data_IF_391685001499
#
_entry.id   IF_391685001499
#
_cell.length_a   1.000
_cell.length_b   1.000
_cell.length_c   1.000
_cell.angle_alpha   90.00
_cell.angle_beta   90.00
_cell.angle_gamma   90.00
#
_symmetry.space_group_name_H-M   'P 1'
#
loop_
_entity.id
_entity.type
_entity.pdbx_description
1 polymer ?
#
# COMPACT_ATOMS: atom_id res chain seq x y z
N UNK A 1 -13.33 13.45 -4.42
CA UNK A 1 -13.64 14.76 -3.62
C UNK A 1 -14.73 16.04 -4.05
N UNK A 2 -15.70 15.38 -3.43
CA UNK A 2 -16.76 15.99 -3.85
C UNK A 2 -16.44 18.11 -3.53
N UNK A 3 -17.26 18.58 -4.43
CA UNK A 3 -17.23 19.97 -4.20
C UNK A 3 -17.54 20.53 -2.43
N UNK A 4 -18.26 20.03 -2.48
CA UNK A 4 -18.44 20.37 -0.80
C UNK A 4 -17.40 20.19 -0.08
N UNK A 5 -16.42 18.84 0.03
CA UNK A 5 -15.30 18.80 0.67
C UNK A 5 -14.16 19.92 0.47
N UNK A 6 -14.22 20.42 -0.56
CA UNK A 6 -13.21 21.54 -1.14
C UNK A 6 -13.71 22.82 -0.26
N UNK A 7 -14.69 23.14 -0.69
CA UNK A 7 -15.59 24.56 0.25
C UNK A 7 -15.39 24.26 1.74
N UNK A 8 -15.95 23.07 2.27
CA UNK A 8 -15.48 23.01 3.90
C UNK A 8 -13.67 22.87 4.57
N UNK A 9 -12.76 22.62 3.56
CA UNK A 9 -11.45 22.45 3.80
C UNK A 9 -10.93 23.99 3.58
N UNK A 10 -11.88 24.69 2.91
CA UNK A 10 -11.46 26.07 2.36
C UNK A 10 -11.64 26.95 3.31
N UNK A 11 -13.05 26.82 4.22
CA UNK A 11 -13.65 27.41 5.64
C UNK A 11 -12.75 27.67 6.77
N UNK A 12 -12.04 26.38 6.90
CA UNK A 12 -11.48 25.89 7.84
C UNK A 12 -10.32 26.15 8.16
N UNK A 13 -8.95 26.57 6.84
CA UNK A 13 -8.29 27.61 6.66
C UNK A 13 -8.70 29.08 6.74
N UNK A 14 -9.58 29.26 6.51
CA UNK A 14 -10.40 30.64 6.39
C UNK A 14 -10.53 30.79 8.42
N UNK A 15 -10.78 30.47 8.50
CA UNK A 15 -11.28 30.42 10.17
C UNK A 15 -9.73 30.29 10.94
N UNK A 16 -8.89 29.11 10.62
CA UNK A 16 -7.64 29.23 11.34
C UNK A 16 -6.97 30.47 11.49
N UNK A 17 -6.86 31.24 9.71
CA UNK A 17 -5.93 32.18 9.37
C UNK A 17 -6.55 33.34 9.98
N UNK A 18 -7.63 33.92 10.40
CA UNK A 18 -8.73 34.77 10.71
C UNK A 18 -8.22 35.05 12.62
N UNK A 19 -7.85 33.55 13.15
CA UNK A 19 -7.00 33.60 14.49
C UNK A 19 -5.82 34.00 14.30
N UNK A 20 -4.98 33.32 13.61
CA UNK A 20 -3.54 32.95 13.85
C UNK A 20 -2.56 34.18 13.02
N UNK A 21 -3.41 34.74 11.98
CA UNK A 21 -2.78 35.66 11.42
C UNK A 21 -2.46 34.78 10.03
N UNK A 22 -1.90 35.33 8.58
CA UNK A 22 -1.33 34.99 7.72
C UNK A 22 0.38 34.28 7.62
N UNK A 23 0.89 34.35 9.21
CA UNK A 23 1.97 33.48 9.24
C UNK A 23 1.59 32.40 10.10
N UNK A 24 0.30 31.69 10.03
CA UNK A 24 -0.40 30.27 10.57
C UNK A 24 -0.21 29.57 9.43
N UNK A 25 -0.39 29.93 8.39
CA UNK A 25 -0.93 28.92 7.48
C UNK A 25 0.10 27.41 6.71
N UNK A 26 1.13 28.26 7.05
CA UNK A 26 2.22 27.07 6.92
C UNK A 26 2.27 25.78 7.82
N UNK A 27 1.87 26.05 9.13
CA UNK A 27 1.53 25.03 10.67
C UNK A 27 0.25 24.82 10.01
N UNK A 28 -0.65 25.53 9.55
CA UNK A 28 -2.25 24.82 9.35
C UNK A 28 -2.25 23.94 8.09
N UNK A 29 -1.49 23.81 6.81
CA UNK A 29 -1.00 22.95 5.76
C UNK A 29 -0.40 22.27 6.00
N UNK A 30 0.47 22.47 6.70
CA UNK A 30 1.94 20.85 7.08
C UNK A 30 0.82 20.29 7.80
N UNK A 31 0.15 20.42 9.16
CA UNK A 31 -0.84 19.79 9.88
C UNK A 31 -1.87 19.11 8.95
N UNK A 32 -2.61 19.88 8.35
CA UNK A 32 -3.53 19.43 7.19
C UNK A 32 -2.83 17.96 6.16
N UNK A 33 -1.66 18.86 5.19
CA UNK A 33 -1.66 17.59 4.52
C UNK A 33 -0.72 16.40 5.17
N UNK A 34 -0.28 16.44 6.30
CA UNK A 34 0.42 15.19 6.91
C UNK A 34 -0.65 14.42 8.08
N UNK A 35 -1.42 14.86 8.16
CA UNK A 35 -2.54 14.03 9.00
C UNK A 35 -2.75 12.93 8.55
N UNK A 36 -2.56 12.28 7.39
CA UNK A 36 -2.28 10.88 7.29
C UNK A 36 -1.23 10.15 7.58
N UNK A 37 -0.31 10.90 7.79
CA UNK A 37 0.81 9.50 8.35
C UNK A 37 0.55 9.59 9.76
N UNK A 38 -0.25 10.32 10.32
CA UNK A 38 -0.32 9.50 12.07
C UNK A 38 -1.23 8.46 11.95
N UNK A 39 -1.64 7.78 10.93
CA UNK A 39 -1.83 6.08 10.81
C UNK A 39 -1.19 5.53 9.74
N UNK A 40 -1.08 4.02 10.07
CA UNK A 40 -0.56 3.39 9.17
C UNK A 40 -0.92 3.08 7.91
N UNK A 41 -0.86 3.40 6.42
CA UNK A 41 -1.30 3.56 5.50
C UNK A 41 -0.88 2.26 4.81
N UNK A 42 -1.49 1.03 4.61
CA UNK A 42 -0.86 -0.38 4.67
C UNK A 42 -1.51 -0.17 2.61
N UNK A 43 -0.68 -0.83 2.05
CA UNK A 43 -1.07 -1.10 0.84
C UNK A 43 -0.65 -2.51 0.34
N UNK A 44 -1.33 -3.56 -0.02
CA UNK A 44 -1.01 -4.95 -0.71
C UNK A 44 -0.86 -5.20 -1.95
N UNK A 45 0.41 -5.61 -2.66
CA UNK A 45 0.76 -5.82 -3.86
C UNK A 45 1.06 -7.22 -3.73
N UNK A 46 -0.20 -7.61 -5.04
CA UNK A 46 -0.16 -9.39 -5.20
C UNK A 46 -0.16 -8.84 -7.07
N UNK A 47 0.15 -10.90 -7.33
CA UNK A 47 -0.14 -11.35 -8.52
C UNK A 47 0.67 -12.28 -8.05
N UNK A 48 0.38 -13.46 -9.36
CA UNK A 48 1.73 -14.42 -9.73
C UNK A 48 3.03 -13.83 -9.91
N UNK A 49 3.98 -15.02 -9.79
CA UNK A 49 5.32 -14.48 -9.58
C UNK A 49 5.93 -13.57 -10.97
N UNK A 50 6.43 -13.40 -10.82
CA UNK A 50 7.84 -12.93 -12.21
C UNK A 50 7.13 -11.80 -13.03
N UNK A 51 5.83 -10.87 -12.41
CA UNK A 51 5.00 -10.15 -13.16
C UNK A 51 5.87 -8.67 -11.99
N UNK A 52 7.20 -8.47 -12.35
CA UNK A 52 7.09 -7.60 -11.54
C UNK A 52 7.04 -6.70 -10.49
N UNK A 53 6.56 -6.94 -9.58
CA UNK A 53 5.55 -6.17 -8.52
C UNK A 53 7.01 -6.26 -7.27
N UNK A 54 8.11 -6.53 -6.97
CA UNK A 54 9.56 -6.40 -6.39
C UNK A 54 9.72 -4.78 -6.97
N UNK A 55 9.54 -4.77 -8.46
CA UNK A 55 10.16 -3.81 -9.25
C UNK A 55 9.20 -2.38 -9.27
N UNK A 56 8.13 -2.64 -9.02
CA UNK A 56 7.37 -1.81 -8.47
C UNK A 56 7.02 -1.15 -7.45
N UNK A 57 6.67 -2.41 -6.23
CA UNK A 57 7.41 -1.82 -5.32
C UNK A 57 8.57 -1.24 -5.01
N UNK A 58 9.39 -1.02 -5.52
CA UNK A 58 10.74 -0.08 -5.15
C UNK A 58 10.82 1.01 -5.79
N UNK A 59 9.83 0.87 -6.96
CA UNK A 59 9.94 2.25 -7.81
C UNK A 59 8.52 3.58 -7.06
N UNK A 60 7.45 2.76 -6.25
CA UNK A 60 6.80 3.22 -5.80
C UNK A 60 7.58 3.85 -4.48
N UNK A 61 8.96 3.26 -4.19
CA UNK A 61 9.55 3.77 -2.21
C UNK A 61 10.32 4.76 -2.76
N UNK A 62 11.22 5.00 -4.58
CA UNK A 62 11.95 5.68 -4.72
C UNK A 62 13.09 4.96 -4.45
N UNK A 63 13.40 3.80 -4.80
CA UNK A 63 14.66 2.77 -4.72
C UNK A 63 15.02 2.21 -5.86
N UNK A 64 16.37 2.08 -6.26
CA UNK A 64 16.92 1.22 -7.14
C UNK A 64 16.79 -0.17 -6.28
N UNK A 65 16.85 -1.17 -7.16
CA UNK A 65 16.57 -2.55 -7.12
C UNK A 65 18.12 -3.45 -6.25
N UNK A 66 19.01 -2.56 -6.26
CA UNK A 66 20.49 -3.24 -5.35
C UNK A 66 20.39 -1.75 -4.60
N UNK A 67 19.51 -1.13 -4.00
CA UNK A 67 19.55 0.24 -2.92
C UNK A 67 19.38 -1.03 -1.23
N UNK A 68 19.75 -0.84 -0.37
CA UNK A 68 19.98 -1.61 0.76
C UNK A 68 18.21 -1.09 0.80
N UNK A 69 17.52 -2.16 1.58
CA UNK A 69 16.00 -2.41 2.00
C UNK A 69 14.73 -2.71 0.80
N UNK A 70 15.82 -2.64 -0.51
CA UNK A 70 15.05 -2.89 -1.63
C UNK A 70 14.26 -4.23 -1.93
N UNK A 71 13.38 -4.19 -2.15
CA UNK A 71 12.46 -5.51 -2.53
C UNK A 71 13.74 -6.58 -3.95
N UNK A 72 13.56 -7.44 -3.35
CA UNK A 72 14.29 -8.63 -4.15
C UNK A 72 13.60 -8.74 -5.60
N UNK A 73 14.48 -8.30 -6.64
CA UNK A 73 13.89 -8.39 -7.59
C UNK A 73 14.77 -9.82 -8.44
N UNK A 74 13.78 -10.76 -8.93
CA UNK A 74 14.69 -11.88 -9.36
C UNK A 74 13.43 -12.46 -10.49
N UNK A 75 13.93 -14.03 -11.34
CA UNK A 75 13.08 -14.41 -12.09
C UNK A 75 12.29 -15.89 -11.38
N UNK A 76 12.56 -16.31 -10.67
CA UNK A 76 12.48 -17.39 -9.66
C UNK A 76 11.47 -16.54 -8.63
N UNK A 77 10.11 -17.36 -8.06
CA UNK A 77 9.17 -16.98 -7.47
C UNK A 77 10.47 -16.21 -6.27
N UNK A 78 10.45 -15.38 -5.86
CA UNK A 78 11.20 -14.50 -5.13
C UNK A 78 10.39 -14.45 -3.56
N UNK A 79 9.04 -14.55 -3.46
CA UNK A 79 8.34 -14.41 -2.07
C UNK A 79 7.69 -15.72 -2.13
N UNK A 80 8.27 -16.66 -0.99
CA UNK A 80 7.39 -17.99 -0.69
C UNK A 80 6.80 -17.19 1.11
N UNK A 81 6.83 -15.81 1.54
CA UNK A 81 6.79 -15.26 2.58
C UNK A 81 6.18 -13.72 2.37
N UNK A 82 4.85 -13.20 3.31
CA UNK A 82 4.47 -11.97 3.18
C UNK A 82 5.64 -10.71 3.28
N UNK A 83 6.05 -10.24 2.86
CA UNK A 83 7.16 -9.36 3.42
C UNK A 83 6.80 -8.22 3.86
N UNK A 84 7.33 -7.09 4.51
CA UNK A 84 6.73 -5.98 4.94
C UNK A 84 7.83 -4.68 4.34
N UNK A 85 7.69 -3.99 3.38
CA UNK A 85 7.98 -3.03 2.92
C UNK A 85 8.04 -1.56 3.39
N UNK A 86 8.19 -0.62 4.74
CA UNK A 86 8.19 0.52 4.88
C UNK A 86 8.88 1.73 3.66
N UNK A 87 8.00 2.85 3.50
CA UNK A 87 8.21 3.94 2.49
C UNK A 87 9.73 4.52 3.39
N UNK A 88 10.70 4.51 2.62
CA UNK A 88 11.87 5.29 3.23
C UNK A 88 11.44 6.89 3.38
N UNK A 89 10.64 7.35 3.22
CA UNK A 89 10.27 8.79 3.73
C UNK A 89 9.21 8.97 4.48
N UNK A 90 8.62 8.01 4.09
CA UNK A 90 7.01 7.95 4.71
C UNK A 90 6.80 6.74 5.86
N UNK A 91 7.25 6.08 6.79
CA UNK A 91 7.39 5.13 7.34
C UNK A 91 5.79 4.55 7.90
N UNK A 92 5.05 5.50 8.03
CA UNK A 92 3.66 5.13 7.93
C UNK A 92 2.73 4.67 6.23
N UNK A 93 3.50 4.90 5.63
CA UNK A 93 3.11 4.67 4.06
C UNK A 93 3.83 2.92 3.95
N UNK A 94 3.32 1.77 3.53
CA UNK A 94 3.97 0.41 4.20
C UNK A 94 3.41 -0.57 2.74
N UNK A 95 4.36 -0.90 2.33
CA UNK A 95 4.02 -1.95 0.99
C UNK A 95 4.13 -3.05 1.79
N UNK A 96 2.79 -4.21 1.52
CA UNK A 96 3.50 -5.52 1.48
C UNK A 96 3.15 -6.85 0.21
N UNK A 97 4.45 -7.09 -0.08
CA UNK A 97 4.56 -8.15 -1.13
C UNK A 97 4.06 -9.33 -0.89
N UNK A 98 2.46 -9.91 -1.20
CA UNK A 98 2.19 -10.94 -0.71
C UNK A 98 2.58 -11.89 -2.25
N UNK A 99 2.66 -13.15 -1.93
CA UNK A 99 2.88 -14.11 -2.82
C UNK A 99 1.35 -14.22 -3.57
N UNK A 100 1.42 -15.20 -4.22
CA UNK A 100 0.50 -15.19 -5.88
C UNK A 100 -0.58 -16.09 -5.49
N UNK A 101 -1.57 -16.17 -5.70
CA UNK A 101 -2.94 -16.58 -5.35
C UNK A 101 -2.91 -17.57 -6.21
N UNK A 102 -3.01 -19.10 -5.89
CA UNK A 102 -3.64 -20.67 -6.85
C UNK A 102 -2.27 -21.19 -7.31
N UNK A 103 -0.95 -20.88 -6.53
CA UNK A 103 0.09 -21.91 -6.40
C UNK A 103 -0.01 -22.84 -5.57
N UNK A 104 0.81 -23.89 -5.75
CA UNK A 104 0.86 -24.98 -4.64
C UNK A 104 1.15 -24.75 -3.25
N UNK A 105 1.85 -23.41 -3.43
CA UNK A 105 2.15 -23.07 -1.78
C UNK A 105 1.15 -22.20 -1.39
N UNK A 106 0.36 -21.78 -2.41
CA UNK A 106 -0.91 -20.22 -2.07
C UNK A 106 -2.32 -20.48 -2.51
N UNK A 107 -2.72 -21.71 -1.93
CA UNK A 107 -3.99 -22.46 -3.05
C UNK A 107 -5.18 -21.40 -2.35
N UNK A 108 -5.83 -21.16 -3.61
CA UNK A 108 -7.01 -20.67 -3.14
C UNK A 108 -7.93 -20.19 -2.04
N UNK A 109 -8.47 -21.78 -1.80
CA UNK A 109 -9.57 -21.69 -0.62
C UNK A 109 -8.90 -21.47 0.54
N UNK A 110 -7.37 -21.48 0.51
CA UNK A 110 -6.55 -21.31 2.24
C UNK A 110 -5.81 -20.11 1.70
N UNK A 111 -6.22 -19.63 0.85
CA UNK A 111 -5.07 -18.13 0.84
C UNK A 111 -5.10 -17.25 1.60
N UNK A 112 -6.25 -16.41 2.46
CA UNK A 112 -6.00 -15.74 3.39
C UNK A 112 -5.39 -15.96 4.63
N UNK A 113 -6.21 -17.06 5.18
CA UNK A 113 -5.71 -17.93 6.18
C UNK A 113 -4.03 -17.84 6.51
N UNK A 114 -3.13 -18.07 5.19
CA UNK A 114 -1.91 -18.01 4.75
C UNK A 114 -1.28 -16.93 5.09
N UNK A 115 -1.70 -16.05 4.34
CA UNK A 115 -1.38 -14.54 4.54
C UNK A 115 -1.35 -14.05 6.20
N UNK A 116 -2.38 -14.77 6.83
CA UNK A 116 -2.37 -14.31 8.03
C UNK A 116 -1.09 -14.55 9.21
N UNK A 117 -1.41 -16.15 8.61
CA UNK A 117 -0.68 -16.65 9.52
C UNK A 117 1.12 -16.64 9.46
N UNK A 118 1.27 -16.07 8.09
CA UNK A 118 2.21 -15.21 7.70
C UNK A 118 2.87 -13.69 8.17
N UNK A 119 1.68 -13.10 8.05
CA UNK A 119 1.70 -11.71 8.40
C UNK A 119 2.27 -11.42 10.05
N UNK A 120 3.65 -11.39 10.89
CA UNK A 120 4.07 -11.62 11.90
C UNK A 120 3.85 -10.14 12.77
N UNK A 121 3.55 -9.23 12.34
CA UNK A 121 2.57 -8.33 12.91
C UNK A 121 1.31 -7.96 13.45
N UNK A 122 0.46 -9.34 12.77
CA UNK A 122 -0.63 -9.42 13.05
C UNK A 122 -1.99 -8.65 12.35
N UNK A 123 -1.78 -7.89 11.09
CA UNK A 123 -1.96 -7.47 10.28
C UNK A 123 -2.58 -8.69 9.40
N UNK A 124 -4.29 -8.66 9.28
CA UNK A 124 -5.15 -9.68 8.67
C UNK A 124 -5.66 -9.06 7.68
N UNK A 125 -5.90 -9.37 6.23
CA UNK A 125 -6.33 -8.99 5.29
C UNK A 125 -7.35 -7.86 4.90
N UNK A 126 -8.40 -7.83 6.12
CA UNK A 126 -8.98 -6.50 6.62
C UNK A 126 -8.72 -5.59 6.72
N UNK A 127 -6.99 -5.55 7.28
CA UNK A 127 -6.35 -4.18 7.94
C UNK A 127 -5.69 -3.59 6.37
N UNK A 128 -5.45 -4.14 5.49
CA UNK A 128 -5.18 -3.06 3.68
C UNK A 128 -6.12 -2.39 3.27
N UNK A 129 -5.56 -0.91 3.19
CA UNK A 129 -6.54 -0.10 3.13
C UNK A 129 -6.59 0.30 1.57
N UNK A 130 -5.86 -0.71 0.95
CA UNK A 130 -5.68 -0.95 -0.54
C UNK A 130 -5.08 -2.23 -1.24
N UNK A 131 -5.40 -2.44 -2.26
CA UNK A 131 -5.08 -4.10 -3.18
C UNK A 131 -4.38 -3.61 -4.56
N UNK A 132 -3.38 -3.83 -4.71
CA UNK A 132 -2.21 -3.62 -6.29
C UNK A 132 -2.88 -4.92 -6.62
N UNK A 133 -3.24 -5.11 -7.50
CA UNK A 133 -3.53 -6.50 -8.29
C UNK A 133 -2.30 -6.08 -9.44
N UNK A 134 -1.40 -6.51 -9.87
CA UNK A 134 -0.30 -5.82 -10.89
C UNK A 134 -0.57 -6.97 -11.36
N UNK A 135 -0.60 -7.16 -13.39
CA UNK A 135 -1.08 -7.86 -14.43
C UNK A 135 -0.12 -7.51 -15.44
N UNK A 136 0.89 -8.19 -15.94
CA UNK A 136 1.72 -7.71 -17.42
C UNK A 136 1.34 -8.09 -18.45
N UNK A 137 0.57 -9.26 -18.63
CA UNK A 137 0.12 -10.20 -19.82
C UNK A 137 -1.36 -10.49 -19.73
N UNK A 138 -1.64 -11.18 -18.99
CA UNK A 138 -3.11 -12.06 -19.10
C UNK A 138 -3.91 -11.84 -17.36
N UNK A 139 -4.98 -11.34 -17.41
CA UNK A 139 -6.07 -11.55 -16.25
C UNK A 139 -6.17 -12.60 -16.15
N UNK A 140 -6.07 -13.20 -15.20
CA UNK A 140 -6.73 -14.88 -14.82
C UNK A 140 -7.57 -14.66 -13.73
N UNK A 141 -8.24 -15.91 -13.32
CA UNK A 141 -9.13 -16.30 -13.17
C UNK A 141 -9.02 -16.25 -11.35
N UNK A 142 -7.57 -16.56 -11.17
CA UNK A 142 -6.98 -15.99 -9.85
C UNK A 142 -6.97 -14.71 -9.68
N UNK A 143 -6.83 -13.74 -10.43
CA UNK A 143 -6.77 -11.93 -10.29
C UNK A 143 -8.49 -11.79 -10.29
N UNK A 144 -9.46 -12.70 -11.04
CA UNK A 144 -10.87 -11.54 -10.57
C UNK A 144 -11.02 -12.30 -9.51
N UNK A 145 -10.90 -13.58 -9.23
CA UNK A 145 -11.37 -14.04 -7.27
C UNK A 145 -10.69 -13.30 -6.54
N UNK A 146 -9.36 -12.41 -6.62
CA UNK A 146 -9.05 -11.50 -5.49
C UNK A 146 -9.69 -10.53 -5.63
N UNK A 147 -10.25 -10.24 -7.11
CA UNK A 147 -10.76 -9.19 -6.41
C UNK A 147 -12.80 -8.70 -5.86
N UNK A 148 -12.98 -10.20 -6.21
CA UNK A 148 -13.90 -10.16 -5.83
C UNK A 148 -14.23 -10.48 -4.10
N UNK A 149 -12.76 -10.50 -3.96
CA UNK A 149 -12.52 -11.27 -2.12
C UNK A 149 -11.96 -9.79 -1.45
N UNK A 150 -11.64 -8.68 -2.36
CA UNK A 150 -10.85 -7.86 -1.86
C UNK A 150 -11.82 -6.20 -1.88
N UNK A 151 -13.09 -6.62 -2.22
CA UNK A 151 -14.04 -5.16 -2.59
C UNK A 151 -15.14 -5.02 -1.14
#
# INVERSE_FOLDING_TARGET
MKKEDIEGQRKELQDYVAVHGVSGYKQFLDNHLNQWMKYPLRIAVTNSSGHGKSSLINTLRGLKSKSPGAAKVGVVECTNTVTKYPDPKHPSLIYYDLPGVGTPSYPRDQYFEIIKKQTKDGVDICDFDFFLIVSTSRFTENDMWLVEQTQ
#
